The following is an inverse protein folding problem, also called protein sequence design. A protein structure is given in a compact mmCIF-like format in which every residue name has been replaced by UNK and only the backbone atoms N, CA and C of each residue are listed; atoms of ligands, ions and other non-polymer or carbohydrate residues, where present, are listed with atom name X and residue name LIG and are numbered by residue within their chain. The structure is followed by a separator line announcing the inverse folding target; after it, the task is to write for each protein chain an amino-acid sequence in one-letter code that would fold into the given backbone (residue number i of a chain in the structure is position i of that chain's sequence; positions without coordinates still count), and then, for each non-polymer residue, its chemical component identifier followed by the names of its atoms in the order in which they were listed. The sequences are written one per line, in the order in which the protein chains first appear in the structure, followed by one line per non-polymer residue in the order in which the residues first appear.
data_IF_972030476121
#
_entry.id   IF_972030476121
#
_cell.length_a   1.000
_cell.length_b   1.000
_cell.length_c   1.000
_cell.angle_alpha   90.00
_cell.angle_beta   90.00
_cell.angle_gamma   90.00
#
_symmetry.space_group_name_H-M   'P 1'
#
loop_
_entity.id
_entity.type
_entity.pdbx_description
1 polymer ?
#
# COMPACT_ATOMS: atom_id res chain seq x y z
N UNK A 1 0.73 -30.38 6.03
CA UNK A 1 -0.67 -29.97 6.13
C UNK A 1 -0.26 -28.48 6.44
N UNK A 2 -1.21 -27.93 5.54
CA UNK A 2 -0.88 -26.22 5.01
C UNK A 2 -0.74 -25.70 5.93
N UNK A 3 0.30 -24.82 7.15
CA UNK A 3 0.23 -24.46 7.99
C UNK A 3 0.08 -22.86 7.30
N UNK A 4 -0.90 -22.41 6.69
CA UNK A 4 -1.23 -21.00 6.13
C UNK A 4 -2.61 -20.80 6.74
N UNK A 5 -3.15 -21.22 7.85
CA UNK A 5 -4.27 -20.85 8.50
C UNK A 5 -4.20 -19.60 9.46
N UNK A 6 -4.94 -18.21 8.26
CA UNK A 6 -5.33 -17.28 9.35
C UNK A 6 -5.58 -17.02 10.33
N UNK A 7 -4.48 -17.11 11.31
CA UNK A 7 -4.68 -16.65 12.79
C UNK A 7 -4.16 -15.09 12.65
N UNK A 8 -5.30 -14.48 13.37
CA UNK A 8 -4.95 -12.89 13.66
C UNK A 8 -4.17 -12.20 13.62
N UNK A 9 -3.02 -12.63 13.98
CA UNK A 9 -1.03 -12.32 13.69
C UNK A 9 -1.43 -11.24 12.26
N UNK A 10 -1.85 -12.25 11.52
CA UNK A 10 -1.38 -12.19 9.88
C UNK A 10 -2.08 -10.22 9.71
N UNK A 11 -2.78 -9.59 10.21
CA UNK A 11 -3.35 -8.02 9.88
C UNK A 11 -2.20 -7.25 10.08
N UNK A 12 -2.15 -7.53 11.40
CA UNK A 12 -1.02 -6.42 11.86
C UNK A 12 0.23 -7.01 11.07
N UNK A 13 0.63 -8.18 11.34
CA UNK A 13 1.98 -8.41 10.28
C UNK A 13 2.13 -7.72 8.88
N UNK A 14 0.69 -8.06 8.40
CA UNK A 14 0.68 -7.22 7.03
C UNK A 14 0.36 -6.06 6.85
N UNK A 15 -0.07 -5.18 7.85
CA UNK A 15 0.24 -4.00 7.70
C UNK A 15 1.60 -3.45 8.49
N UNK A 16 2.44 -3.98 9.12
CA UNK A 16 3.81 -3.94 9.43
C UNK A 16 4.41 -3.95 8.10
N UNK A 17 4.62 -4.99 7.59
CA UNK A 17 4.89 -5.44 5.97
C UNK A 17 5.32 -4.35 4.98
N UNK A 18 3.70 -3.89 5.35
CA UNK A 18 2.98 -3.54 4.17
C UNK A 18 3.60 -1.69 4.54
N UNK A 19 3.73 -1.37 5.82
CA UNK A 19 4.05 -0.26 5.86
C UNK A 19 5.61 -0.06 5.86
N UNK A 20 6.49 -1.23 6.16
CA UNK A 20 8.19 -1.32 5.09
C UNK A 20 8.35 -1.43 3.75
N UNK A 21 7.31 -1.71 3.26
CA UNK A 21 7.49 -1.58 1.49
C UNK A 21 7.04 0.11 1.18
N UNK A 22 6.22 0.92 2.16
CA UNK A 22 5.55 1.76 1.50
C UNK A 22 6.65 3.05 2.12
N UNK A 23 7.21 3.02 3.14
CA UNK A 23 8.01 3.58 3.52
C UNK A 23 9.55 3.97 2.74
N UNK A 24 10.09 2.21 2.37
CA UNK A 24 11.14 2.27 1.55
C UNK A 24 11.05 3.16 0.21
N UNK A 25 9.76 2.84 -0.48
CA UNK A 25 8.77 3.43 -1.91
C UNK A 25 8.55 5.20 -1.25
N UNK A 26 8.55 5.78 0.09
CA UNK A 26 8.04 7.18 0.15
C UNK A 26 6.60 7.26 -0.48
N UNK A 27 6.33 6.29 -0.18
CA UNK A 27 4.29 6.23 0.44
C UNK A 27 3.45 6.05 1.58
N UNK A 28 4.32 6.04 2.10
CA UNK A 28 3.52 5.94 3.70
C UNK A 28 2.05 6.57 4.47
N UNK A 29 2.62 7.67 3.67
CA UNK A 29 1.70 8.93 3.41
C UNK A 29 0.18 8.36 3.21
N UNK A 30 -0.24 7.25 2.18
CA UNK A 30 -1.28 7.40 1.78
C UNK A 30 -1.93 5.86 2.74
N UNK A 31 -1.19 5.76 3.88
CA UNK A 31 -2.19 4.73 4.85
C UNK A 31 -2.39 5.69 6.33
N UNK A 32 -1.97 7.43 5.85
CA UNK A 32 -1.91 8.15 6.97
C UNK A 32 -2.96 8.74 6.80
N UNK A 33 -3.21 9.45 5.62
CA UNK A 33 -4.41 9.88 4.86
C UNK A 33 -5.35 9.52 4.77
N UNK A 34 -6.44 9.63 4.55
CA UNK A 34 -7.88 10.04 4.26
C UNK A 34 -7.66 10.12 2.53
N UNK A 35 -8.47 8.99 1.36
CA UNK A 35 -8.01 9.47 0.41
C UNK A 35 -9.10 10.39 0.24
N UNK A 36 -8.45 11.49 -0.63
CA UNK A 36 -8.81 12.85 -1.14
C UNK A 36 -10.22 12.64 -2.11
N UNK A 37 -11.76 12.71 -1.73
CA UNK A 37 -12.74 11.91 -2.73
C UNK A 37 -12.90 13.02 -3.67
N UNK A 38 -12.29 14.37 -3.65
CA UNK A 38 -12.15 14.90 -5.17
C UNK A 38 -11.33 16.34 -4.77
N UNK A 39 -10.88 17.17 -5.82
CA UNK A 39 -10.16 18.19 -5.51
C UNK A 39 -11.26 19.26 -5.88
N UNK A 40 -10.72 20.63 -5.04
CA UNK A 40 -11.97 21.03 -5.00
C UNK A 40 -11.80 22.03 -6.39
N UNK A 41 -12.45 22.90 -6.84
CA UNK A 41 -12.32 23.96 -8.19
C UNK A 41 -11.56 24.76 -7.89
N UNK A 42 -10.61 25.38 -8.44
CA UNK A 42 -9.44 26.55 -8.10
C UNK A 42 -8.36 25.23 -7.81
N UNK A 43 -8.15 24.25 -7.77
CA UNK A 43 -7.16 23.57 -7.16
C UNK A 43 -5.75 23.82 -8.41
N UNK A 44 -5.06 24.43 -7.82
CA UNK A 44 -3.29 24.55 -8.27
C UNK A 44 -3.30 23.22 -9.19
N UNK A 45 -2.24 23.62 -9.99
CA UNK A 45 -1.78 22.53 -10.82
C UNK A 45 -1.10 21.37 -10.05
N UNK A 46 -0.21 22.38 -9.01
CA UNK A 46 0.53 21.11 -7.83
C UNK A 46 0.01 20.29 -7.05
N UNK A 47 -1.55 21.01 -6.39
CA UNK A 47 -2.75 20.63 -5.96
C UNK A 47 -2.55 18.82 -6.78
N UNK A 48 -3.08 19.12 -8.15
CA UNK A 48 -3.78 18.32 -9.09
C UNK A 48 -2.15 17.36 -9.46
N UNK A 49 -1.50 17.86 -9.36
CA UNK A 49 -0.26 16.44 -9.57
C UNK A 49 -0.03 15.63 -8.13
N UNK A 50 0.05 16.53 -7.12
CA UNK A 50 -0.09 15.77 -6.30
C UNK A 50 -1.31 14.82 -5.73
N UNK A 51 -2.64 15.35 -6.23
CA UNK A 51 -3.48 13.84 -5.46
C UNK A 51 -3.56 12.91 -6.97
N UNK A 52 -3.03 13.38 -8.45
CA UNK A 52 -3.28 12.42 -9.46
C UNK A 52 -1.82 10.87 -8.69
N UNK A 53 -0.88 11.60 -8.70
CA UNK A 53 -0.02 10.63 -7.49
C UNK A 53 -0.20 10.15 -6.56
N UNK A 54 -0.69 10.76 -5.63
CA UNK A 54 -1.61 10.25 -4.24
C UNK A 54 -2.37 8.78 -4.33
N UNK A 55 -3.13 9.09 -6.08
CA UNK A 55 -4.21 8.08 -6.58
C UNK A 55 -3.57 6.98 -6.90
N UNK A 56 -2.24 7.15 -7.77
CA UNK A 56 -1.78 6.16 -8.02
C UNK A 56 -0.57 5.29 -7.28
N UNK A 57 -0.13 5.91 -6.34
CA UNK A 57 0.51 5.29 -5.48
C UNK A 57 -0.21 4.42 -4.43
N UNK A 58 -1.52 4.91 -3.95
CA UNK A 58 -2.73 3.86 -3.47
C UNK A 58 -3.17 2.73 -4.16
N UNK A 59 -3.22 3.34 -5.57
CA UNK A 59 -3.28 1.73 -6.49
C UNK A 59 -2.44 0.64 -6.53
N UNK A 60 -1.25 1.14 -6.04
CA UNK A 60 -0.08 -0.07 -5.97
C UNK A 60 -0.02 -0.70 -4.78
N UNK A 61 -0.32 -0.07 -3.68
CA UNK A 61 -0.63 -0.79 -2.27
C UNK A 61 -1.11 -2.51 -2.19
N UNK A 62 -2.75 -2.31 -2.89
CA UNK A 62 -2.85 -4.15 -3.29
C UNK A 62 -2.07 -4.92 -4.25
N UNK A 63 -1.10 -4.41 -4.81
CA UNK A 63 -0.24 -5.02 -5.52
C UNK A 63 1.59 -5.03 -5.07
N UNK A 64 1.20 -4.66 -4.09
CA UNK A 64 2.65 -4.56 -3.14
C UNK A 64 2.11 -6.15 -1.92
N UNK A 65 1.06 -6.12 -1.81
CA UNK A 65 0.47 -7.23 -1.00
C UNK A 65 0.30 -8.99 -2.00
N UNK A 66 0.54 -8.81 -3.54
CA UNK A 66 0.31 -10.11 -3.97
C UNK A 66 1.92 -10.23 -4.79
N UNK A 67 2.66 -9.39 -4.61
CA UNK A 67 4.34 -9.51 -5.17
C UNK A 67 4.71 -10.16 -3.66
N UNK A 68 5.06 -9.47 -2.30
CA UNK A 68 4.94 -10.11 -1.33
C UNK A 68 4.89 -11.47 -0.63
N UNK A 69 3.85 -12.45 -1.03
CA UNK A 69 3.08 -13.27 -1.04
C UNK A 69 4.11 -13.87 -1.89
N UNK A 70 4.15 -13.83 -3.34
CA UNK A 70 4.83 -14.35 -4.44
C UNK A 70 6.47 -14.64 -4.32
N UNK A 71 6.92 -13.62 -3.83
CA UNK A 71 8.22 -13.90 -3.15
C UNK A 71 8.40 -14.98 -2.42
N UNK A 72 7.99 -14.96 -0.86
CA UNK A 72 8.09 -15.66 0.21
C UNK A 72 8.10 -16.78 -0.35
N UNK A 73 6.18 -17.34 -1.14
CA UNK A 73 5.83 -18.53 -1.75
C UNK A 73 7.36 -18.82 -2.63
N UNK A 74 7.86 -18.45 -3.30
CA UNK A 74 8.95 -18.53 -4.33
C UNK A 74 10.78 -18.86 -3.53
N UNK A 75 10.93 -18.25 -2.13
CA UNK A 75 12.28 -18.50 -1.11
C UNK A 75 11.70 -20.15 -0.46
N UNK A 76 10.52 -20.54 -0.64
CA UNK A 76 10.27 -21.57 0.62
C UNK A 76 10.86 -22.84 -0.67
N UNK A 77 10.84 -22.94 -1.46
CA UNK A 77 11.18 -24.56 -2.43
C UNK A 77 12.91 -24.39 -1.72
#
# INVERSE_FOLDING_TARGET
METNKFNGTNYNDWLRNLRIVLDFKNQGYVLDKPLPTALPEGSSPEERVTFDKWHEDNRKVPQYHTCFNDERDSEAV
#
